data_IF_869367722361
#
_entry.id   IF_869367722361
#
_cell.length_a   1.000
_cell.length_b   1.000
_cell.length_c   1.000
_cell.angle_alpha   90.00
_cell.angle_beta   90.00
_cell.angle_gamma   90.00
#
_symmetry.space_group_name_H-M   'P 1'
#
loop_
_entity.id
_entity.type
_entity.pdbx_description
1 polymer ?
#
# COMPACT_ATOMS: atom_id res chain seq x y z
N UNK A 1 -20.02 15.04 25.88
CA UNK A 1 -19.89 14.26 24.97
C UNK A 1 -19.35 14.98 23.67
N UNK A 2 -17.95 14.95 23.65
CA UNK A 2 -17.70 15.67 22.72
C UNK A 2 -17.80 15.20 21.36
N UNK A 3 -18.35 15.75 20.10
CA UNK A 3 -18.14 15.53 18.72
C UNK A 3 -16.59 15.01 18.23
N UNK A 4 -16.40 13.61 17.95
CA UNK A 4 -15.25 13.21 17.45
C UNK A 4 -15.27 14.14 15.76
N UNK A 5 -13.75 14.85 16.04
CA UNK A 5 -13.91 15.30 14.35
C UNK A 5 -13.43 14.66 13.54
N UNK A 6 -14.29 14.50 12.36
CA UNK A 6 -13.58 13.57 11.33
C UNK A 6 -12.22 13.87 10.53
N UNK A 7 -11.26 13.10 11.00
CA UNK A 7 -9.65 13.56 10.62
C UNK A 7 -9.95 13.10 8.69
N UNK A 8 -9.34 13.81 8.22
CA UNK A 8 -8.95 13.49 6.04
C UNK A 8 -7.79 12.75 6.42
N UNK A 9 -8.39 11.39 6.43
CA UNK A 9 -6.74 10.49 6.09
C UNK A 9 -6.70 10.48 4.92
N UNK A 10 -5.21 10.56 4.59
CA UNK A 10 -4.46 10.30 2.97
C UNK A 10 -3.34 9.71 2.88
N UNK A 11 -3.01 8.48 2.18
CA UNK A 11 -1.67 7.82 1.87
C UNK A 11 -1.11 7.84 0.34
N UNK A 12 0.06 8.01 0.42
CA UNK A 12 0.81 7.86 -1.35
C UNK A 12 0.91 6.60 -1.81
N UNK A 13 0.12 6.51 -2.97
CA UNK A 13 0.25 4.75 -3.41
C UNK A 13 1.19 5.19 -4.69
N UNK A 14 1.79 3.84 -4.94
CA UNK A 14 2.46 3.94 -6.40
C UNK A 14 1.89 2.72 -7.47
N UNK A 15 1.25 2.01 -7.12
CA UNK A 15 1.07 1.12 -8.56
C UNK A 15 -0.68 0.56 -7.63
N UNK A 16 -1.28 0.26 -8.57
CA UNK A 16 -2.92 -0.53 -8.39
C UNK A 16 -2.87 -1.76 -9.34
N UNK A 17 -3.01 -2.89 -9.14
CA UNK A 17 -3.06 -3.76 -9.77
C UNK A 17 -4.16 -4.27 -9.87
N UNK A 18 -5.54 -4.80 -10.67
CA UNK A 18 -6.89 -5.47 -11.09
C UNK A 18 -6.56 -6.45 -11.36
N UNK A 19 -7.78 -7.35 -11.13
CA UNK A 19 -7.43 -8.41 -11.35
C UNK A 19 -6.48 -9.48 -11.42
N UNK A 20 -5.96 -9.48 -10.14
CA UNK A 20 -4.71 -10.34 -9.52
C UNK A 20 -4.86 -11.75 -8.62
N UNK A 21 -4.74 -12.60 -8.89
CA UNK A 21 -4.93 -13.89 -8.57
C UNK A 21 -4.08 -14.94 -8.17
N UNK A 22 -2.85 -13.87 -7.70
CA UNK A 22 -1.25 -14.60 -7.28
C UNK A 22 -1.52 -14.53 -6.01
N UNK A 23 -1.53 -13.17 -5.30
CA UNK A 23 -1.50 -12.54 -4.50
C UNK A 23 -2.53 -13.27 -3.38
N UNK A 24 -3.00 -14.39 -3.37
CA UNK A 24 -4.29 -14.96 -2.30
C UNK A 24 -5.36 -15.29 -3.05
N UNK A 25 -6.45 -16.06 -2.40
CA UNK A 25 -7.28 -16.71 -2.95
C UNK A 25 -8.36 -15.42 -3.62
N UNK A 26 -8.57 -15.89 -4.58
CA UNK A 26 -9.85 -15.11 -5.38
C UNK A 26 -9.25 -14.05 -6.53
N UNK A 27 -10.49 -13.12 -7.16
CA UNK A 27 -9.99 -12.09 -7.74
C UNK A 27 -9.71 -10.89 -7.19
N UNK A 28 -8.55 -10.65 -7.07
CA UNK A 28 -8.12 -8.95 -5.92
C UNK A 28 -8.20 -7.59 -6.90
N UNK A 29 -7.44 -6.79 -6.33
CA UNK A 29 -7.25 -5.32 -6.45
C UNK A 29 -5.87 -4.92 -5.22
N UNK A 30 -5.30 -5.01 -5.32
CA UNK A 30 -3.73 -4.27 -4.84
C UNK A 30 -3.91 -3.07 -4.91
N UNK A 31 -3.22 -2.78 -3.81
CA UNK A 31 -3.02 -1.25 -3.34
C UNK A 31 -1.27 -1.30 -2.96
N UNK A 32 -0.17 -0.87 -3.98
CA UNK A 32 0.79 -0.71 -3.75
C UNK A 32 0.68 0.64 -2.94
N UNK A 33 1.30 0.75 -1.53
CA UNK A 33 1.74 2.29 -0.66
C UNK A 33 3.35 2.54 -0.67
N UNK A 34 3.69 3.53 -0.86
CA UNK A 34 4.45 4.23 -0.95
C UNK A 34 5.04 3.87 1.00
N UNK A 35 6.52 3.88 1.26
CA UNK A 35 7.32 3.95 2.36
C UNK A 35 7.16 2.47 3.15
N UNK A 36 8.51 1.39 2.88
CA UNK A 36 8.88 0.73 3.09
C UNK A 36 10.17 1.30 4.32
N UNK A 37 10.97 0.80 5.98
CA UNK A 37 11.68 1.03 6.41
C UNK A 37 12.85 -0.22 6.78
N UNK A 38 12.50 -0.80 5.57
CA UNK A 38 13.15 -2.61 5.55
C UNK A 38 14.51 -1.75 3.89
N UNK A 39 15.42 -2.50 4.11
CA UNK A 39 16.02 -2.05 3.04
C UNK A 39 16.79 -3.91 3.05
N UNK A 40 16.17 -4.92 2.56
CA UNK A 40 16.27 -5.89 2.14
C UNK A 40 17.30 -5.90 0.77
N UNK A 41 18.42 -6.43 0.80
CA UNK A 41 19.25 -6.89 -0.32
C UNK A 41 18.17 -7.19 -1.81
N UNK A 42 17.55 -8.07 -1.72
CA UNK A 42 16.69 -8.73 -2.85
C UNK A 42 14.94 -7.93 -2.59
N UNK A 43 14.87 -6.49 -2.58
CA UNK A 43 13.52 -5.70 -2.74
C UNK A 43 12.62 -6.09 -3.74
N UNK A 44 11.86 -7.12 -3.28
CA UNK A 44 10.88 -7.22 -4.56
C UNK A 44 10.32 -5.77 -5.62
N UNK A 45 10.49 -4.43 -4.08
CA UNK A 45 9.26 -3.80 -4.92
C UNK A 45 10.57 -2.72 -4.58
N UNK A 46 11.39 -2.21 -4.88
CA UNK A 46 12.27 -0.77 -4.27
C UNK A 46 11.81 0.10 -4.60
N UNK A 47 11.20 0.55 -5.47
CA UNK A 47 9.95 1.60 -6.06
C UNK A 47 9.20 2.32 -4.77
N UNK A 48 8.98 1.24 -3.70
CA UNK A 48 7.97 1.27 -2.21
C UNK A 48 9.12 1.87 -1.15
N UNK A 49 10.76 2.19 -1.34
CA UNK A 49 11.09 2.26 -0.45
C UNK A 49 11.10 4.13 0.23
N UNK A 50 10.98 4.76 -1.26
CA UNK A 50 11.04 6.11 -0.23
C UNK A 50 9.90 6.55 -0.63
N UNK A 51 9.24 7.36 0.06
CA UNK A 51 8.05 8.13 0.09
C UNK A 51 7.72 9.16 -1.00
#
# INVERSE_FOLDING_TARGET
MEPKTKRNIKGTIFDIQRFTIHDGPGIRTLVFLKGCPLHCPWCCNPESIHP
#
